data_IF_336569100186
#
_entry.id   IF_336569100186
#
_cell.length_a   1.000
_cell.length_b   1.000
_cell.length_c   1.000
_cell.angle_alpha   90.00
_cell.angle_beta   90.00
_cell.angle_gamma   90.00
#
_symmetry.space_group_name_H-M   'P 1'
#
loop_
_entity.id
_entity.type
_entity.pdbx_description
1 polymer ?
#
# COMPACT_ATOMS: atom_id res chain seq x y z
N UNK A 1 -2.08 6.65 -39.62
CA UNK A 1 -2.57 8.02 -38.94
C UNK A 1 -2.27 7.93 -37.55
N UNK A 2 -1.57 8.23 -36.92
CA UNK A 2 -1.72 8.27 -35.59
C UNK A 2 -2.22 7.73 -34.85
N UNK A 3 -2.39 7.02 -33.78
CA UNK A 3 -3.77 6.26 -33.01
C UNK A 3 -4.25 7.60 -32.26
N UNK A 4 -3.57 8.28 -32.12
CA UNK A 4 -3.99 9.62 -31.17
C UNK A 4 -4.86 10.49 -32.14
N UNK A 5 -4.28 10.52 -33.98
CA UNK A 5 -5.53 11.35 -34.24
C UNK A 5 -7.16 10.75 -34.24
N UNK A 6 -6.78 9.43 -34.24
CA UNK A 6 -8.38 8.40 -34.72
C UNK A 6 -8.97 8.07 -33.78
N UNK A 7 -8.37 8.26 -31.96
CA UNK A 7 -9.11 8.46 -30.90
C UNK A 7 -9.57 9.88 -30.80
N UNK A 8 -8.73 11.05 -31.37
CA UNK A 8 -9.38 12.39 -31.39
C UNK A 8 -10.64 12.44 -31.94
N UNK A 9 -10.84 12.29 -33.42
CA UNK A 9 -11.40 12.24 -34.14
C UNK A 9 -12.68 10.95 -33.55
N UNK A 10 -12.43 9.62 -32.93
CA UNK A 10 -13.65 8.98 -31.93
C UNK A 10 -14.41 10.07 -30.68
N UNK A 11 -13.68 10.56 -30.04
CA UNK A 11 -13.77 11.68 -29.15
C UNK A 11 -14.94 12.44 -29.46
N UNK A 12 -14.57 13.36 -30.59
CA UNK A 12 -15.29 13.92 -31.05
C UNK A 12 -17.01 13.70 -31.86
N UNK A 13 -16.80 12.50 -32.23
CA UNK A 13 -17.83 12.12 -32.69
C UNK A 13 -19.05 11.25 -31.62
N UNK A 14 -18.12 10.58 -30.39
CA UNK A 14 -18.76 10.58 -29.08
C UNK A 14 -19.73 11.50 -28.57
N UNK A 15 -18.82 13.05 -28.92
CA UNK A 15 -19.48 14.49 -27.91
C UNK A 15 -20.62 14.65 -28.63
N UNK A 16 -20.38 14.59 -30.32
CA UNK A 16 -21.68 14.62 -31.12
C UNK A 16 -22.43 13.71 -31.10
N UNK A 17 -22.71 12.52 -30.15
CA UNK A 17 -23.54 11.33 -30.42
C UNK A 17 -23.98 10.83 -31.42
N UNK A 18 -22.50 10.46 -32.68
CA UNK A 18 -22.61 10.26 -33.97
C UNK A 18 -22.68 9.01 -34.01
N UNK A 19 -22.69 7.88 -32.64
CA UNK A 19 -22.64 6.19 -32.93
C UNK A 19 -23.68 6.05 -32.52
N UNK A 20 -24.75 5.57 -32.96
CA UNK A 20 -26.62 5.27 -32.53
C UNK A 20 -26.78 4.23 -32.45
N UNK A 21 -25.82 3.18 -33.00
CA UNK A 21 -26.06 1.79 -32.75
C UNK A 21 -24.81 0.88 -32.62
N UNK A 22 -24.97 -0.03 -31.82
CA UNK A 22 -23.48 -1.18 -31.92
C UNK A 22 -23.13 -1.57 -33.06
N UNK A 23 -23.42 -1.41 -34.28
CA UNK A 23 -22.75 -1.69 -35.56
C UNK A 23 -21.70 0.00 -36.48
N UNK A 24 -22.45 1.02 -35.80
CA UNK A 24 -21.72 2.40 -35.25
C UNK A 24 -20.46 2.62 -34.95
N UNK A 25 -20.91 1.86 -33.39
CA UNK A 25 -19.55 1.79 -32.84
C UNK A 25 -19.05 0.65 -32.71
N UNK A 26 -19.19 -0.57 -33.63
CA UNK A 26 -18.20 -1.75 -34.10
C UNK A 26 -17.38 -1.13 -35.48
N UNK A 27 -18.01 -0.52 -36.07
CA UNK A 27 -17.56 -0.06 -37.25
C UNK A 27 -16.56 1.17 -37.22
N UNK A 28 -17.54 2.70 -36.60
CA UNK A 28 -17.03 3.31 -36.59
C UNK A 28 -15.78 4.09 -35.25
N UNK A 29 -15.69 2.89 -34.08
CA UNK A 29 -15.08 3.27 -33.17
C UNK A 29 -13.52 1.83 -33.20
N UNK A 30 -14.36 1.01 -33.25
CA UNK A 30 -13.63 -0.39 -33.10
C UNK A 30 -12.53 -0.60 -33.81
N UNK A 31 -12.92 -0.90 -35.42
CA UNK A 31 -12.18 -1.70 -36.42
C UNK A 31 -11.31 -0.30 -36.63
N UNK A 32 -11.36 0.85 -36.10
CA UNK A 32 -10.42 2.33 -36.52
C UNK A 32 -9.47 2.13 -35.81
N UNK A 33 -9.70 1.90 -34.39
CA UNK A 33 -8.72 1.54 -33.43
C UNK A 33 -8.31 0.52 -33.88
N UNK A 34 -8.36 -0.80 -34.66
CA UNK A 34 -7.65 -1.88 -34.21
C UNK A 34 -6.84 -1.92 -35.75
N UNK A 35 -7.55 -1.19 -36.49
CA UNK A 35 -6.81 -0.52 -37.60
C UNK A 35 -5.37 -0.36 -37.19
N UNK A 36 -5.22 0.84 -36.73
CA UNK A 36 -4.73 1.70 -36.16
C UNK A 36 -3.25 0.85 -35.36
N UNK A 37 -3.70 0.04 -34.96
CA UNK A 37 -2.90 -0.89 -33.85
C UNK A 37 -2.31 -2.03 -34.40
N UNK A 38 -2.70 -1.89 -35.81
CA UNK A 38 -1.59 -3.04 -36.61
C UNK A 38 -2.51 -4.43 -36.82
N UNK A 39 -3.77 -4.90 -36.68
CA UNK A 39 -4.91 -5.50 -36.66
C UNK A 39 -4.90 -5.71 -38.22
N UNK A 40 -4.54 -6.76 -39.00
CA UNK A 40 -5.21 -7.20 -40.55
C UNK A 40 -7.02 -7.01 -40.37
N UNK A 41 -7.61 -6.04 -40.33
CA UNK A 41 -9.15 -5.65 -39.89
C UNK A 41 -9.52 -6.01 -40.83
N UNK A 42 -9.14 -6.49 -42.32
CA UNK A 42 -9.86 -7.25 -43.71
C UNK A 42 -9.26 -8.60 -43.88
N UNK A 43 -8.44 -8.95 -42.66
CA UNK A 43 -8.28 -10.90 -42.58
C UNK A 43 -8.90 -11.33 -41.78
N UNK A 44 -10.35 -11.92 -41.75
CA UNK A 44 -10.92 -12.47 -41.11
C UNK A 44 -10.03 -13.50 -39.97
N UNK A 45 -9.29 -13.98 -40.52
CA UNK A 45 -8.51 -14.86 -39.61
C UNK A 45 -7.47 -14.40 -38.45
N UNK A 46 -7.27 -12.99 -38.09
CA UNK A 46 -7.12 -12.37 -37.49
C UNK A 46 -8.03 -11.14 -36.53
N UNK A 47 -8.32 -10.60 -37.34
CA UNK A 47 -9.99 -9.90 -36.70
C UNK A 47 -11.23 -10.52 -37.36
N UNK A 48 -11.84 -11.91 -36.35
CA UNK A 48 -12.92 -12.28 -37.23
C UNK A 48 -14.01 -12.10 -36.00
N UNK A 49 -14.98 -11.50 -37.01
CA UNK A 49 -16.53 -11.06 -36.59
C UNK A 49 -17.65 -11.77 -36.31
N UNK A 50 -17.97 -11.32 -35.48
CA UNK A 50 -19.44 -12.55 -34.90
C UNK A 50 -19.12 -13.67 -34.64
N UNK A 51 -17.66 -14.04 -34.28
CA UNK A 51 -16.68 -15.34 -33.44
C UNK A 51 -18.01 -15.90 -32.62
N UNK A 52 -18.41 -17.06 -32.66
CA UNK A 52 -18.87 -18.12 -32.11
C UNK A 52 -18.27 -18.88 -31.30
N UNK A 53 -18.82 -18.80 -29.74
CA UNK A 53 -17.97 -19.30 -28.74
C UNK A 53 -18.91 -20.48 -28.13
N UNK A 54 -19.07 -21.53 -29.03
CA UNK A 54 -20.22 -22.45 -28.61
C UNK A 54 -22.01 -22.27 -28.54
N UNK A 55 -22.03 -21.74 -27.05
CA UNK A 55 -23.67 -20.97 -27.08
C UNK A 55 -24.06 -19.75 -27.17
N UNK A 56 -22.41 -19.01 -27.64
CA UNK A 56 -22.97 -17.79 -27.58
C UNK A 56 -22.02 -17.31 -29.04
N UNK A 57 -21.87 -15.88 -28.74
CA UNK A 57 -21.67 -15.10 -29.80
C UNK A 57 -20.70 -13.94 -29.34
N UNK A 58 -19.72 -13.43 -30.11
CA UNK A 58 -19.15 -11.99 -30.11
C UNK A 58 -18.41 -11.13 -31.13
N UNK A 59 -18.90 -10.18 -30.96
CA UNK A 59 -18.24 -9.30 -32.27
C UNK A 59 -17.31 -9.35 -33.07
N UNK A 60 -16.19 -9.60 -32.30
CA UNK A 60 -14.39 -9.62 -32.61
C UNK A 60 -14.13 -10.24 -31.92
N UNK A 61 -13.03 -11.59 -32.75
CA UNK A 61 -12.43 -12.48 -32.02
C UNK A 61 -10.69 -11.97 -32.92
N UNK A 62 -10.09 -11.23 -31.88
CA UNK A 62 -8.82 -11.14 -32.21
C UNK A 62 -7.55 -12.15 -32.28
N UNK A 63 -7.32 -12.78 -33.19
CA UNK A 63 -6.40 -13.83 -33.41
C UNK A 63 -4.98 -13.64 -33.30
N UNK A 64 -3.72 -14.33 -32.52
CA UNK A 64 -2.84 -14.56 -32.36
C UNK A 64 -2.37 -15.48 -32.21
N UNK A 65 -1.92 -16.41 -32.97
CA UNK A 65 -1.55 -17.04 -34.24
C UNK A 65 -3.04 -16.81 -34.58
N UNK A 66 -3.32 -16.62 -36.42
CA UNK A 66 -4.12 -16.47 -37.39
C UNK A 66 -5.30 -17.92 -37.08
N UNK A 67 -7.04 -17.43 -36.47
CA UNK A 67 -7.54 -18.58 -36.06
C UNK A 67 -7.70 -19.07 -34.84
N UNK A 68 -6.55 -18.69 -34.12
CA UNK A 68 -6.83 -18.71 -32.26
C UNK A 68 -6.78 -17.19 -32.13
N UNK A 69 -8.49 -17.00 -31.08
CA UNK A 69 -8.32 -16.36 -30.73
C UNK A 69 -7.29 -15.65 -29.21
N UNK A 70 -6.94 -15.09 -29.05
CA UNK A 70 -6.43 -14.14 -27.86
C UNK A 70 -7.31 -13.48 -27.22
N UNK A 71 -7.93 -12.55 -27.97
CA UNK A 71 -8.90 -11.31 -27.13
C UNK A 71 -10.27 -11.49 -27.73
N UNK A 72 -11.38 -11.29 -26.95
CA UNK A 72 -12.78 -11.41 -27.49
C UNK A 72 -13.17 -9.89 -27.15
N UNK A 73 -13.64 -9.12 -27.81
CA UNK A 73 -14.32 -8.23 -27.94
C UNK A 73 -15.93 -7.89 -28.08
N UNK A 74 -16.68 -7.51 -26.87
CA UNK A 74 -17.60 -7.30 -27.04
C UNK A 74 -18.34 -5.81 -26.97
N UNK A 75 -19.38 -5.53 -27.98
CA UNK A 75 -19.84 -4.18 -27.90
C UNK A 75 -21.34 -4.04 -27.66
N UNK A 76 -21.43 -2.80 -27.15
CA UNK A 76 -22.48 -2.51 -26.59
C UNK A 76 -23.43 -0.92 -27.40
N UNK A 77 -24.38 -0.22 -26.81
CA UNK A 77 -25.09 0.64 -27.06
C UNK A 77 -24.57 1.76 -26.57
N UNK A 78 -23.89 2.75 -27.00
CA UNK A 78 -23.19 3.97 -26.40
C UNK A 78 -24.02 4.57 -25.30
N UNK A 79 -23.47 3.80 -23.98
CA UNK A 79 -23.79 4.68 -22.76
C UNK A 79 -24.45 3.09 -21.86
N UNK A 80 -24.61 1.75 -22.56
CA UNK A 80 -24.69 0.42 -21.51
C UNK A 80 -24.00 -0.49 -21.42
N UNK A 81 -22.70 -0.17 -21.59
CA UNK A 81 -21.69 -1.19 -21.30
C UNK A 81 -21.62 -2.09 -19.36
N UNK A 82 -23.11 -1.54 -18.96
CA UNK A 82 -23.30 -2.11 -17.49
C UNK A 82 -24.15 -3.47 -17.39
N UNK A 83 -23.85 -4.38 -16.88
CA UNK A 83 -24.71 -5.46 -16.63
C UNK A 83 -24.62 -6.30 -17.12
N UNK A 84 -23.98 -6.20 -19.42
CA UNK A 84 -23.54 -7.21 -20.15
C UNK A 84 -22.42 -8.38 -19.29
N UNK A 85 -21.22 -7.22 -18.29
CA UNK A 85 -20.36 -8.00 -18.29
C UNK A 85 -20.04 -9.63 -17.97
N UNK A 86 -21.29 -10.40 -16.89
CA UNK A 86 -20.91 -11.76 -16.93
C UNK A 86 -20.94 -12.71 -17.88
N UNK A 87 -21.83 -12.54 -19.25
CA UNK A 87 -21.57 -13.67 -19.85
C UNK A 87 -20.57 -13.50 -20.54
N UNK A 88 -20.39 -12.98 -21.53
CA UNK A 88 -18.88 -12.36 -22.05
C UNK A 88 -17.57 -13.35 -21.25
N UNK A 89 -17.42 -13.35 -19.89
CA UNK A 89 -16.49 -13.36 -19.12
C UNK A 89 -16.68 -15.06 -19.04
N UNK A 90 -18.17 -16.01 -18.57
CA UNK A 90 -17.86 -16.86 -18.87
C UNK A 90 -18.09 -17.49 -20.06
N UNK A 91 -17.75 -17.19 -21.42
CA UNK A 91 -18.05 -17.53 -22.42
C UNK A 91 -15.74 -17.48 -22.78
N UNK A 92 -15.30 -16.27 -22.39
CA UNK A 92 -13.79 -16.12 -22.37
C UNK A 92 -13.31 -17.16 -21.55
N UNK A 93 -13.89 -17.31 -20.33
CA UNK A 93 -13.51 -18.50 -19.54
C UNK A 93 -13.17 -20.03 -20.00
N UNK A 94 -14.29 -20.67 -20.20
CA UNK A 94 -14.65 -21.81 -20.37
C UNK A 94 -13.74 -21.94 -21.97
N UNK A 95 -13.68 -21.24 -22.99
CA UNK A 95 -12.77 -21.00 -23.79
C UNK A 95 -11.25 -20.88 -23.74
N UNK A 96 -11.25 -20.75 -22.31
CA UNK A 96 -9.39 -20.22 -22.13
C UNK A 96 -9.02 -19.25 -22.95
N UNK A 97 -9.93 -18.05 -23.36
CA UNK A 97 -9.65 -16.87 -23.78
C UNK A 97 -8.62 -16.01 -22.76
N UNK A 98 -7.08 -15.30 -23.25
CA UNK A 98 -6.59 -15.03 -22.10
C UNK A 98 -7.31 -13.53 -21.51
N UNK A 99 -7.60 -12.67 -22.51
CA UNK A 99 -8.27 -11.70 -22.31
C UNK A 99 -9.92 -11.30 -23.17
N UNK A 100 -10.62 -10.50 -22.46
CA UNK A 100 -11.91 -10.10 -22.75
C UNK A 100 -11.77 -8.36 -22.76
N UNK A 101 -12.82 -8.10 -23.66
CA UNK A 101 -12.65 -6.49 -23.71
C UNK A 101 -14.01 -6.67 -23.98
N UNK A 102 -14.65 -5.26 -23.05
CA UNK A 102 -16.42 -4.58 -23.06
C UNK A 102 -16.23 -3.20 -23.41
N UNK A 103 -16.89 -2.73 -24.58
CA UNK A 103 -17.05 -1.51 -24.53
C UNK A 103 -18.70 -1.25 -25.04
N UNK A 104 -18.75 0.28 -25.08
CA UNK A 104 -19.72 1.01 -25.89
C UNK A 104 -18.97 1.96 -26.92
N UNK A 105 -17.59 1.96 -27.09
CA UNK A 105 -17.14 2.70 -27.67
C UNK A 105 -16.67 3.82 -27.24
N UNK A 106 -17.28 4.74 -25.87
CA UNK A 106 -16.78 5.34 -24.71
C UNK A 106 -15.76 4.57 -23.80
N UNK A 107 -16.47 3.56 -23.02
CA UNK A 107 -15.77 3.17 -22.13
C UNK A 107 -15.84 2.14 -22.39
N UNK A 108 -14.18 1.46 -22.31
CA UNK A 108 -13.58 0.40 -22.29
C UNK A 108 -12.89 -0.57 -21.18
N UNK A 109 -13.69 -1.52 -20.88
CA UNK A 109 -13.55 -2.46 -19.39
C UNK A 109 -12.57 -3.64 -20.26
N UNK A 110 -11.25 -3.83 -19.74
CA UNK A 110 -10.42 -5.11 -20.58
C UNK A 110 -10.40 -6.19 -19.01
N UNK A 111 -10.26 -7.32 -19.54
CA UNK A 111 -10.96 -8.49 -18.24
C UNK A 111 -9.94 -9.33 -18.48
N UNK A 112 -9.37 -10.07 -17.63
CA UNK A 112 -8.44 -11.38 -17.27
C UNK A 112 -8.93 -12.70 -16.68
N UNK A 113 -9.58 -13.58 -17.98
CA UNK A 113 -10.52 -14.39 -17.56
C UNK A 113 -10.28 -15.68 -16.70
N UNK A 114 -9.18 -16.29 -16.84
CA UNK A 114 -8.07 -16.75 -15.70
C UNK A 114 -7.45 -16.94 -14.78
N UNK A 115 -7.52 -15.18 -14.64
CA UNK A 115 -7.25 -15.09 -12.69
C UNK A 115 -8.23 -14.74 -11.92
N UNK A 116 -7.91 -14.98 -10.73
CA UNK A 116 -8.63 -15.06 -9.23
C UNK A 116 -9.61 -13.85 -9.21
N UNK A 117 -10.58 -13.92 -8.20
CA UNK A 117 -11.36 -13.28 -7.46
C UNK A 117 -12.57 -13.10 -8.09
N UNK A 118 -13.66 -12.14 -7.78
CA UNK A 118 -14.82 -11.92 -8.63
C UNK A 118 -15.18 -11.09 -9.36
N UNK A 119 -16.08 -11.59 -10.59
CA UNK A 119 -16.26 -10.80 -11.84
C UNK A 119 -15.49 -9.42 -11.92
N UNK A 120 -16.29 -7.91 -11.12
CA UNK A 120 -15.72 -7.13 -10.66
C UNK A 120 -14.09 -6.86 -10.40
N UNK A 121 -13.38 -7.70 -9.88
CA UNK A 121 -12.21 -7.80 -9.45
C UNK A 121 -11.22 -8.23 -10.96
N UNK A 122 -11.52 -9.25 -11.58
CA UNK A 122 -10.64 -9.68 -12.55
C UNK A 122 -10.74 -8.27 -13.68
N UNK A 123 -11.20 -7.28 -13.47
CA UNK A 123 -11.19 -6.39 -14.84
C UNK A 123 -9.57 -5.54 -13.95
N UNK A 124 -9.29 -5.30 -15.19
CA UNK A 124 -7.96 -5.26 -14.79
C UNK A 124 -7.43 -3.39 -14.83
N UNK A 125 -8.30 -3.66 -15.71
CA UNK A 125 -8.57 -1.19 -16.46
C UNK A 125 -9.83 -1.04 -16.80
N UNK A 126 -10.12 -0.25 -16.96
CA UNK A 126 -11.63 0.96 -17.14
C UNK A 126 -11.50 1.84 -18.02
N UNK A 127 -11.07 2.20 -19.35
CA UNK A 127 -10.81 3.62 -19.88
C UNK A 127 -12.12 4.08 -20.16
N UNK A 128 -12.43 5.30 -20.30
CA UNK A 128 -13.76 5.97 -20.94
C UNK A 128 -12.36 7.47 -21.30
N UNK A 129 -13.27 7.17 -22.52
CA UNK A 129 -12.03 7.67 -23.98
C UNK A 129 -12.96 9.50 -23.76
N UNK A 130 -13.71 10.23 -22.71
CA UNK A 130 -14.32 11.36 -22.77
C UNK A 130 -13.66 11.80 -21.74
N UNK A 131 -12.99 11.14 -20.48
CA UNK A 131 -12.71 11.14 -19.19
C UNK A 131 -11.25 11.54 -19.38
N UNK A 132 -10.91 11.07 -20.21
CA UNK A 132 -8.91 10.48 -20.15
C UNK A 132 -8.54 11.76 -21.94
N UNK A 133 -7.24 12.24 -21.46
CA UNK A 133 -6.75 12.62 -22.66
C UNK A 133 -6.51 11.54 -23.74
N UNK A 134 -6.23 12.01 -24.70
CA UNK A 134 -6.26 11.21 -25.95
C UNK A 134 -4.66 10.34 -26.06
N UNK A 135 -3.34 10.95 -25.51
CA UNK A 135 -2.42 10.64 -25.12
C UNK A 135 -2.29 9.25 -24.01
N UNK A 136 -2.96 9.23 -23.06
CA UNK A 136 -3.53 8.51 -22.58
C UNK A 136 -4.10 7.19 -22.82
N UNK A 137 -4.81 7.97 -23.58
CA UNK A 137 -5.99 6.55 -23.80
C UNK A 137 -5.09 5.79 -25.14
N UNK A 138 -4.47 6.16 -26.10
CA UNK A 138 -3.95 5.63 -26.66
C UNK A 138 -2.45 4.75 -26.41
N UNK A 139 -1.84 5.12 -24.91
CA UNK A 139 -1.03 3.97 -24.48
C UNK A 139 -1.84 3.04 -23.90
N UNK A 140 -2.70 3.13 -23.24
CA UNK A 140 -3.57 1.94 -23.01
C UNK A 140 -3.91 0.97 -24.33
N UNK A 141 -4.38 1.28 -25.23
CA UNK A 141 -4.66 0.84 -26.18
C UNK A 141 -3.30 0.15 -27.20
N UNK A 142 -2.39 0.87 -27.09
CA UNK A 142 -0.96 0.69 -27.67
C UNK A 142 -0.58 -0.43 -26.68
N UNK A 143 -0.47 -0.30 -25.19
CA UNK A 143 -0.23 -1.34 -24.10
C UNK A 143 -0.47 -3.08 -24.01
N UNK A 144 -2.32 -3.38 -24.34
CA UNK A 144 -2.98 -3.70 -24.21
C UNK A 144 -4.00 -4.69 -25.74
N UNK A 145 -3.66 -3.76 -26.58
CA UNK A 145 -4.27 -4.33 -27.81
C UNK A 145 -3.36 -4.47 -29.23
N UNK A 146 -1.94 -3.41 -28.51
CA UNK A 146 -1.33 -3.78 -29.98
C UNK A 146 -0.91 -4.76 -31.22
N UNK A 147 -0.89 -5.50 -31.91
CA UNK A 147 -1.04 -6.35 -32.68
C UNK A 147 0.37 -7.13 -32.55
N UNK A 148 1.25 -6.47 -32.45
CA UNK A 148 2.84 -7.01 -31.85
C UNK A 148 2.80 -7.17 -30.42
N UNK A 149 2.29 -6.52 -29.81
CA UNK A 149 2.12 -6.59 -28.61
C UNK A 149 1.47 -8.35 -27.98
N UNK A 150 0.72 -8.29 -28.83
CA UNK A 150 -0.65 -9.43 -28.31
C UNK A 150 0.12 -10.77 -29.09
N UNK A 151 0.93 -10.50 -29.78
CA UNK A 151 1.66 -11.63 -30.80
C UNK A 151 2.38 -11.88 -29.98
N UNK A 152 3.35 -11.13 -28.98
CA UNK A 152 4.67 -11.50 -28.35
C UNK A 152 4.25 -11.99 -27.11
N UNK A 153 2.60 -11.74 -26.78
CA UNK A 153 2.22 -12.16 -25.46
C UNK A 153 2.58 -11.14 -24.62
N UNK A 154 3.41 -9.84 -24.44
CA UNK A 154 3.63 -8.96 -24.13
C UNK A 154 2.34 -8.24 -23.08
N UNK A 155 1.13 -8.03 -24.07
CA UNK A 155 0.23 -7.27 -23.77
C UNK A 155 -0.88 -8.25 -22.32
N UNK A 156 -0.59 -9.65 -22.76
CA UNK A 156 -1.38 -10.30 -21.73
C UNK A 156 -0.12 -10.22 -20.56
N UNK A 157 1.04 -10.02 -20.46
CA UNK A 157 1.62 -10.46 -19.25
C UNK A 157 1.58 -8.83 -18.84
N UNK A 158 1.87 -7.94 -19.56
CA UNK A 158 1.10 -6.52 -19.12
C UNK A 158 -0.02 -6.52 -18.08
N UNK A 159 -1.06 -6.85 -18.65
CA UNK A 159 -2.37 -7.02 -17.99
C UNK A 159 -2.50 -7.51 -16.56
N UNK A 160 -1.68 -9.14 -16.72
CA UNK A 160 -1.62 -9.84 -15.35
C UNK A 160 -0.41 -9.11 -14.11
N UNK A 161 0.40 -8.07 -14.76
CA UNK A 161 0.77 -7.41 -13.96
C UNK A 161 0.20 -6.31 -12.93
N UNK A 162 -0.16 -5.42 -13.59
CA UNK A 162 -1.27 -4.45 -13.46
C UNK A 162 -2.28 -5.23 -12.73
N UNK A 163 -3.30 -6.35 -13.02
CA UNK A 163 -4.43 -6.70 -12.26
C UNK A 163 -3.53 -7.56 -11.17
N UNK A 164 -2.35 -7.93 -10.42
CA UNK A 164 -1.27 -8.20 -9.51
C UNK A 164 -1.31 -7.15 -8.99
N UNK A 165 -0.93 -6.16 -9.08
CA UNK A 165 -0.86 -4.84 -8.31
C UNK A 165 -2.02 -4.47 -7.60
N UNK A 166 -2.99 -4.31 -8.59
CA UNK A 166 -4.23 -3.82 -8.39
C UNK A 166 -4.67 -4.78 -6.94
N UNK A 167 -5.01 -6.33 -7.30
CA UNK A 167 -5.49 -7.21 -6.38
C UNK A 167 -4.48 -7.02 -5.04
N UNK A 168 -3.43 -6.85 -5.14
CA UNK A 168 -2.63 -6.85 -3.78
C UNK A 168 -2.93 -5.62 -2.81
N UNK A 169 -3.37 -4.43 -3.61
CA UNK A 169 -3.84 -2.99 -2.71
C UNK A 169 -4.92 -4.22 -1.99
N UNK A 170 -6.30 -4.58 -3.07
CA UNK A 170 -7.32 -4.83 -2.33
C UNK A 170 -7.64 -5.76 -1.29
N UNK A 171 -6.40 -7.13 -1.67
CA UNK A 171 -5.67 -8.47 -0.57
C UNK A 171 -5.30 -7.23 0.84
N UNK A 172 -4.63 -6.18 0.60
CA UNK A 172 -4.27 -5.77 1.77
C UNK A 172 -5.39 -4.80 2.57
N UNK A 173 -6.21 -4.10 1.95
CA UNK A 173 -6.79 -3.28 2.39
C UNK A 173 -8.17 -4.36 3.25
N UNK A 174 -8.49 -5.76 2.41
CA UNK A 174 -9.21 -6.50 3.16
C UNK A 174 -9.11 -7.05 4.16
N UNK A 175 -7.34 -7.78 4.24
CA UNK A 175 -6.54 -8.03 5.41
C UNK A 175 -6.03 -7.04 6.57
N UNK A 176 -6.32 -5.95 6.41
CA UNK A 176 -5.76 -4.66 7.34
C UNK A 176 -6.60 -5.29 8.38
N UNK A 177 -8.00 -5.01 7.90
CA UNK A 177 -9.03 -4.50 9.26
C UNK A 177 -9.14 -5.97 10.11
N UNK A 178 -8.98 -6.87 9.31
CA UNK A 178 -8.76 -8.37 9.76
C UNK A 178 -7.30 -8.49 11.11
N UNK A 179 -6.56 -8.38 10.56
CA UNK A 179 -5.07 -7.81 11.08
C UNK A 179 -5.36 -7.28 12.21
N UNK A 180 -6.01 -5.75 12.54
CA UNK A 180 -6.28 -5.25 13.78
C UNK A 180 -6.96 -5.66 14.45
N UNK A 181 -7.71 -6.46 14.06
CA UNK A 181 -8.95 -7.08 15.28
C UNK A 181 -8.70 -8.39 15.91
N UNK A 182 -7.46 -8.88 15.31
CA UNK A 182 -6.56 -9.90 15.53
C UNK A 182 -5.50 -9.82 16.44
N UNK A 183 -5.02 -8.18 16.44
CA UNK A 183 -4.34 -7.43 17.14
C UNK A 183 -5.05 -7.34 18.77
N UNK A 184 -5.90 -6.51 18.28
CA UNK A 184 -6.76 -6.16 19.34
C UNK A 184 -7.30 -7.84 20.37
N UNK A 185 -7.67 -8.63 19.54
CA UNK A 185 -8.26 -9.73 20.53
C UNK A 185 -7.28 -10.82 21.39
N UNK A 186 -6.39 -10.72 20.65
CA UNK A 186 -4.73 -11.54 20.77
C UNK A 186 -4.04 -11.03 21.93
N UNK A 187 -4.42 -9.61 21.96
CA UNK A 187 -3.64 -8.26 22.82
C UNK A 187 -2.18 -8.41 23.14
N UNK A 188 -1.78 -8.23 21.29
CA UNK A 188 -0.41 -8.08 20.75
C UNK A 188 0.64 -7.16 22.41
N UNK A 189 1.70 -8.24 22.53
CA UNK A 189 2.36 -7.53 23.44
C UNK A 189 2.98 -5.95 23.19
N UNK A 190 3.36 -5.73 21.62
CA UNK A 190 3.98 -4.50 21.14
C UNK A 190 2.97 -3.49 21.13
N UNK A 191 1.69 -3.77 21.48
CA UNK A 191 0.96 -2.55 20.84
C UNK A 191 0.26 -2.49 22.57
N UNK A 192 -0.02 -3.53 23.14
CA UNK A 192 -0.04 -3.32 24.52
C UNK A 192 0.94 -1.91 24.82
N UNK A 193 2.62 -2.20 24.67
CA UNK A 193 3.45 -1.82 25.37
C UNK A 193 3.07 -0.35 24.34
N UNK A 194 3.03 -0.09 23.09
CA UNK A 194 2.85 0.98 22.31
C UNK A 194 2.25 2.29 22.89
N UNK A 195 0.37 1.23 23.43
CA UNK A 195 -0.32 2.19 24.38
C UNK A 195 0.03 2.82 25.54
N UNK A 196 0.66 1.55 25.98
CA UNK A 196 1.10 2.36 27.93
C UNK A 196 2.18 3.64 27.61
N UNK A 197 3.06 3.31 26.42
CA UNK A 197 4.12 4.45 26.30
C UNK A 197 3.30 5.31 26.15
N UNK A 198 2.42 5.43 25.08
CA UNK A 198 1.34 6.58 24.58
C UNK A 198 0.83 6.88 26.09
N UNK A 199 0.23 6.39 26.81
CA UNK A 199 -0.61 7.23 28.36
C UNK A 199 0.55 7.80 28.51
N UNK A 200 1.84 7.30 29.01
CA UNK A 200 2.91 7.88 29.91
C UNK A 200 3.39 9.18 29.63
N UNK A 201 3.20 8.91 28.12
CA UNK A 201 3.56 10.53 27.34
C UNK A 201 2.68 11.68 27.70
N UNK A 202 0.86 11.28 27.49
CA UNK A 202 -0.14 11.88 27.74
C UNK A 202 -0.38 12.55 29.44
N UNK A 203 0.10 11.76 30.63
CA UNK A 203 -0.12 11.46 31.73
C UNK A 203 0.85 11.84 32.68
N UNK A 204 1.95 11.61 32.24
CA UNK A 204 3.27 11.13 33.32
C UNK A 204 3.31 9.76 33.80
N UNK A 205 2.01 9.02 33.97
CA UNK A 205 2.42 8.01 34.60
C UNK A 205 2.16 6.29 33.71
N UNK A 206 2.56 5.65 33.67
CA UNK A 206 2.70 4.22 32.82
C UNK A 206 1.72 3.28 33.67
N UNK A 207 0.74 2.98 32.81
CA UNK A 207 -0.17 1.93 33.38
C UNK A 207 0.69 0.50 33.00
N UNK A 208 -0.13 -0.06 34.43
CA UNK A 208 0.02 -1.09 34.26
C UNK A 208 0.03 -2.47 32.89
N UNK A 209 0.56 -2.72 32.53
CA UNK A 209 0.52 -4.06 31.16
C UNK A 209 -1.04 -4.32 31.11
N UNK A 210 -1.65 -5.06 32.23
CA UNK A 210 -3.00 -5.72 32.33
C UNK A 210 -3.79 -4.78 32.43
N UNK A 211 -4.20 -3.48 33.03
CA UNK A 211 -4.93 -2.29 32.84
C UNK A 211 -4.82 -2.12 30.86
N UNK A 212 -4.25 -2.01 30.42
CA UNK A 212 -4.01 -1.69 29.35
C UNK A 212 -4.60 -3.06 28.21
N UNK A 213 -4.10 -4.25 28.41
CA UNK A 213 -4.41 -5.40 27.65
C UNK A 213 -6.27 -5.37 28.41
N UNK A 214 -6.75 -5.06 29.15
CA UNK A 214 -8.13 -5.11 29.54
C UNK A 214 -8.45 -4.13 28.79
N UNK A 215 -8.49 -2.76 28.79
CA UNK A 215 -8.94 -1.74 27.61
C UNK A 215 -9.10 -2.32 26.60
N UNK A 216 -7.79 -2.58 25.54
CA UNK A 216 -7.38 -3.12 24.65
C UNK A 216 -9.06 -4.47 24.13
N UNK A 217 -8.66 -5.39 25.04
CA UNK A 217 -9.75 -6.13 25.00
C UNK A 217 -11.50 -5.55 25.14
N UNK A 218 -11.86 -4.37 25.90
CA UNK A 218 -12.39 -4.02 26.03
C UNK A 218 -13.32 -3.65 24.65
N UNK A 219 -12.59 -2.84 23.70
CA UNK A 219 -12.77 -2.52 22.22
C UNK A 219 -13.53 -3.63 21.39
N UNK A 220 -13.09 -4.77 21.96
CA UNK A 220 -13.48 -5.87 20.96
C UNK A 220 -14.90 -6.38 21.28
N UNK A 221 -15.51 -6.05 22.51
CA UNK A 221 -16.73 -6.09 23.13
C UNK A 221 -17.60 -5.08 22.93
N UNK A 222 -17.57 -4.23 21.97
CA UNK A 222 -18.65 -3.16 21.66
C UNK A 222 -19.13 -2.75 22.58
N UNK A 223 -18.10 -1.78 23.61
CA UNK A 223 -18.89 -0.26 24.37
C UNK A 223 -17.71 0.73 24.34
N UNK A 224 -17.54 1.73 23.57
CA UNK A 224 -16.77 2.80 23.53
C UNK A 224 -17.63 3.44 24.44
N UNK A 225 -17.55 3.29 25.57
CA UNK A 225 -17.57 4.85 26.71
C UNK A 225 -16.70 5.25 26.69
N UNK A 226 -17.04 6.30 25.51
CA UNK A 226 -16.41 8.01 25.60
C UNK A 226 -16.76 8.57 27.03
N UNK A 227 -15.88 8.35 27.94
CA UNK A 227 -16.55 9.48 29.53
C UNK A 227 -15.81 10.50 28.96
N UNK A 228 -16.93 11.24 28.67
CA UNK A 228 -16.35 13.06 28.48
C UNK A 228 -15.68 13.43 29.67
N UNK A 229 -14.99 14.53 29.93
CA UNK A 229 -14.04 15.00 31.46
C UNK A 229 -14.93 15.42 32.20
N UNK A 230 -15.06 15.54 33.34
CA UNK A 230 -15.62 16.20 34.22
C UNK A 230 -14.79 16.22 35.78
N UNK A 231 -14.25 17.42 35.87
CA UNK A 231 -13.99 17.70 36.76
C UNK A 231 -14.79 18.95 37.97
N UNK A 232 -14.22 18.99 39.16
CA UNK A 232 -14.18 18.70 40.39
C UNK A 232 -15.04 18.89 41.75
N UNK A 233 -15.53 18.18 42.54
CA UNK A 233 -16.17 18.49 43.63
C UNK A 233 -15.44 17.46 44.91
N UNK A 234 -15.13 18.33 46.28
CA UNK A 234 -14.28 17.92 47.18
C UNK A 234 -15.25 17.11 47.83
N UNK A 235 -14.74 16.32 48.69
CA UNK A 235 -14.48 16.36 50.10
C UNK A 235 -14.25 14.55 50.88
N UNK A 236 -13.09 14.96 51.52
CA UNK A 236 -11.94 14.00 52.45
C UNK A 236 -12.86 13.33 53.69
N UNK A 237 -12.61 12.43 54.44
CA UNK A 237 -11.32 10.90 53.97
C UNK A 237 -12.01 9.92 54.60
N UNK A 238 -11.88 8.69 54.95
CA UNK A 238 -11.48 7.70 55.79
C UNK A 238 -10.59 6.80 55.28
N UNK A 239 -9.50 6.80 56.51
CA UNK A 239 -8.14 5.94 56.77
C UNK A 239 -8.66 5.17 57.17
N UNK A 240 -8.34 3.25 57.10
CA UNK A 240 -7.61 2.32 57.84
C UNK A 240 -6.93 1.72 56.87
N UNK A 241 -5.75 1.30 57.80
CA UNK A 241 -3.98 0.88 57.26
C UNK A 241 -4.39 -0.79 56.85
N UNK A 242 -4.18 -1.35 55.12
CA UNK A 242 -3.79 -2.84 55.27
C UNK A 242 -1.66 -2.85 54.71
N UNK A 243 -2.09 -3.66 55.28
CA UNK A 243 -0.28 -4.30 55.64
C UNK A 243 0.70 -4.72 54.07
N UNK A 244 1.50 -4.14 53.75
CA UNK A 244 2.07 -4.57 52.42
C UNK A 244 3.06 -6.15 52.48
N UNK A 245 2.56 -6.95 51.96
CA UNK A 245 3.46 -8.39 51.71
C UNK A 245 4.85 -7.39 51.06
N UNK A 246 6.13 -8.62 50.71
CA UNK A 246 7.06 -8.21 50.36
C UNK A 246 7.03 -7.86 48.86
N UNK A 247 8.29 -7.13 48.21
CA UNK A 247 8.15 -7.14 47.10
C UNK A 247 8.79 -8.13 46.57
N UNK A 248 7.49 -9.01 45.46
CA UNK A 248 8.22 -9.63 44.07
C UNK A 248 8.51 -9.03 42.92
N UNK A 249 9.91 -9.22 43.02
CA UNK A 249 10.66 -9.12 41.63
C UNK A 249 9.94 -9.48 40.74
N UNK A 250 9.69 -8.10 39.59
CA UNK A 250 9.75 -8.80 38.29
C UNK A 250 10.06 -7.33 37.74
N UNK A 251 11.07 -7.00 37.44
CA UNK A 251 11.95 -5.54 37.32
C UNK A 251 11.74 -4.99 35.88
N UNK A 252 11.40 -4.19 35.46
CA UNK A 252 11.31 -3.50 34.32
C UNK A 252 12.02 -3.15 33.11
N UNK A 253 11.88 -3.94 32.56
CA UNK A 253 13.07 -4.05 31.07
C UNK A 253 12.92 -2.96 29.69
N UNK A 254 11.59 -1.85 30.42
CA UNK A 254 11.55 -0.72 29.33
C UNK A 254 12.22 1.07 30.26
N UNK A 255 12.01 0.83 30.91
CA UNK A 255 12.25 1.86 31.89
C UNK A 255 13.94 2.49 31.98
N UNK A 256 14.62 2.82 30.87
CA UNK A 256 16.25 3.05 30.34
C UNK A 256 16.51 4.88 30.41
N UNK A 257 17.02 5.76 31.16
CA UNK A 257 17.54 6.61 31.28
C UNK A 257 19.08 6.57 30.55
N UNK A 258 19.84 5.39 30.53
CA UNK A 258 21.24 5.45 30.16
C UNK A 258 21.70 4.41 29.39
N UNK A 259 22.91 4.53 29.02
CA UNK A 259 23.40 3.02 28.74
C UNK A 259 24.90 2.33 29.28
N UNK A 260 25.13 1.54 29.52
CA UNK A 260 26.67 1.27 30.23
C UNK A 260 27.07 0.47 28.64
N UNK A 261 28.48 0.86 28.26
CA UNK A 261 29.31 0.33 27.23
C UNK A 261 30.59 -0.43 28.07
N UNK A 262 31.00 -1.55 27.75
CA UNK A 262 32.24 -2.05 27.78
C UNK A 262 32.54 -1.81 29.76
N UNK A 263 31.42 -1.98 30.65
CA UNK A 263 31.33 -1.29 32.23
C UNK A 263 31.69 -0.04 32.42
N UNK A 264 31.22 1.20 31.18
CA UNK A 264 31.33 2.59 31.70
C UNK A 264 29.79 2.80 31.65
N UNK A 265 29.16 3.56 32.71
CA UNK A 265 27.97 3.84 32.71
C UNK A 265 27.87 5.34 32.03
N UNK A 266 27.32 5.59 30.83
CA UNK A 266 26.66 6.94 30.48
C UNK A 266 25.27 7.39 31.11
N UNK A 267 25.07 8.58 31.62
CA UNK A 267 23.39 8.76 31.83
C UNK A 267 23.17 9.79 30.88
N UNK A 268 21.64 9.65 30.79
CA UNK A 268 20.80 10.58 30.20
C UNK A 268 19.73 11.09 30.70
N UNK A 269 18.67 12.39 30.85
CA UNK A 269 18.25 12.85 31.62
C UNK A 269 16.85 11.83 30.63
N UNK A 270 16.77 11.59 29.56
CA UNK A 270 15.84 10.54 29.08
C UNK A 270 15.89 9.81 27.50
N UNK A 271 15.28 8.92 27.18
CA UNK A 271 15.83 7.84 26.47
C UNK A 271 16.03 8.25 24.84
N UNK A 272 15.65 9.57 24.34
CA UNK A 272 16.20 10.00 23.59
C UNK A 272 17.50 10.57 23.57
N UNK A 273 17.91 11.16 25.15
CA UNK A 273 19.23 11.33 25.58
C UNK A 273 20.06 10.45 25.61
N UNK A 274 19.38 8.77 25.60
CA UNK A 274 20.77 7.81 25.70
C UNK A 274 20.66 7.67 24.00
N UNK A 275 19.90 7.38 23.16
CA UNK A 275 20.10 7.52 21.87
C UNK A 275 21.55 8.41 21.08
N UNK A 276 21.33 9.54 21.41
CA UNK A 276 21.88 10.30 21.91
C UNK A 276 23.37 9.72 22.15
N UNK A 277 23.55 9.52 23.22
CA UNK A 277 24.72 9.47 23.96
C UNK A 277 25.76 7.97 23.48
N UNK A 278 24.46 7.14 22.89
CA UNK A 278 25.00 5.53 22.65
C UNK A 278 25.46 6.23 20.89
N UNK A 279 25.19 6.95 20.11
CA UNK A 279 25.53 7.79 19.04
C UNK A 279 26.91 8.12 18.89
N UNK A 280 27.19 8.89 20.24
CA UNK A 280 28.44 9.75 20.86
C UNK A 280 29.60 8.82 20.47
N UNK A 281 28.97 7.78 21.60
CA UNK A 281 30.26 7.20 22.15
C UNK A 281 30.71 5.98 21.01
N UNK A 282 29.55 5.71 19.59
CA UNK A 282 29.91 4.80 18.75
C UNK A 282 30.82 5.85 17.76
N UNK A 283 29.96 6.41 17.38
CA UNK A 283 31.07 7.49 16.68
C UNK A 283 32.09 8.50 16.87
N UNK A 284 32.41 8.42 17.73
CA UNK A 284 33.74 8.57 18.72
C UNK A 284 34.76 7.63 18.25
N UNK A 285 34.21 5.94 18.69
CA UNK A 285 35.15 5.12 18.00
C UNK A 285 35.29 4.78 16.39
N UNK A 286 34.27 5.24 16.17
CA UNK A 286 34.25 4.52 14.70
C UNK A 286 33.69 5.50 13.73
N UNK A 287 34.36 6.23 12.91
CA UNK A 287 34.12 7.89 12.25
C UNK A 287 33.30 7.25 11.16
N UNK A 288 33.19 5.99 10.66
CA UNK A 288 32.39 5.69 9.59
C UNK A 288 31.12 4.96 9.94
N UNK A 289 30.72 4.89 11.36
CA UNK A 289 29.76 4.28 11.88
C UNK A 289 28.50 5.41 11.24
N UNK A 290 28.32 6.25 11.38
CA UNK A 290 27.05 7.35 11.19
C UNK A 290 26.86 6.98 9.75
N UNK A 291 27.92 6.60 8.75
CA UNK A 291 27.13 6.31 7.33
C UNK A 291 27.06 5.04 6.80
N UNK A 292 27.76 4.03 7.78
CA UNK A 292 27.19 2.66 7.74
C UNK A 292 25.79 2.28 8.35
N UNK A 293 25.24 3.46 9.78
CA UNK A 293 24.25 3.03 10.16
C UNK A 293 23.03 3.86 9.45
N UNK A 294 23.61 5.01 8.44
CA UNK A 294 22.54 5.58 7.73
C UNK A 294 22.27 4.83 6.52
N UNK A 295 22.85 4.13 6.00
CA UNK A 295 23.02 3.38 4.64
C UNK A 295 21.98 1.95 5.06
N UNK A 296 22.03 1.75 5.92
CA UNK A 296 20.76 0.60 6.11
C UNK A 296 19.56 0.48 5.53
N UNK A 297 19.08 -0.40 4.59
CA UNK A 297 18.05 -0.42 3.92
C UNK A 297 16.79 -0.55 5.32
N UNK A 298 16.99 -0.48 6.62
CA UNK A 298 15.51 -0.69 7.45
C UNK A 298 15.69 0.45 8.06
N UNK A 299 15.57 1.48 7.74
CA UNK A 299 15.08 2.91 8.41
C UNK A 299 13.47 2.58 8.39
N UNK A 300 12.99 3.08 9.64
CA UNK A 300 11.56 2.17 9.73
C UNK A 300 10.80 2.80 8.54
N UNK A 301 10.32 1.99 7.81
CA UNK A 301 9.37 1.70 6.59
C UNK A 301 9.46 3.23 5.72
N UNK A 302 8.90 4.41 6.02
CA UNK A 302 8.78 5.86 5.51
C UNK A 302 9.94 7.07 5.82
N UNK A 303 10.38 6.60 7.65
CA UNK A 303 11.30 7.78 7.81
C UNK A 303 12.76 7.53 8.51
N UNK A 304 13.51 8.18 7.94
CA UNK A 304 14.99 8.18 8.66
C UNK A 304 15.46 8.41 10.40
N UNK A 305 16.28 7.42 10.78
CA UNK A 305 16.84 7.90 12.34
C UNK A 305 17.39 9.08 12.26
N UNK A 306 18.44 8.73 11.29
CA UNK A 306 20.02 9.95 10.95
C UNK A 306 19.81 10.04 9.45
N UNK A 307 20.04 11.29 9.39
CA UNK A 307 19.93 11.78 7.81
C UNK A 307 21.07 12.67 7.89
N UNK A 308 21.39 13.02 6.53
CA UNK A 308 22.48 14.28 6.14
C UNK A 308 21.66 15.27 5.98
N UNK A 309 20.52 15.16 5.56
CA UNK A 309 19.23 16.06 4.90
C UNK A 309 18.35 15.92 6.19
N UNK A 310 17.44 17.07 6.42
CA UNK A 310 16.68 17.18 7.64
C UNK A 310 15.30 16.54 7.30
N UNK A 311 14.97 17.30 6.04
CA UNK A 311 13.83 16.64 5.13
C UNK A 311 13.20 14.92 4.96
N UNK A 312 14.62 13.98 5.25
CA UNK A 312 14.59 12.34 5.16
C UNK A 312 13.85 12.48 6.52
N UNK A 313 13.95 12.89 7.77
CA UNK A 313 13.23 12.43 9.11
C UNK A 313 12.33 12.16 9.11
N UNK A 314 11.25 13.45 8.50
CA UNK A 314 9.84 13.28 8.51
C UNK A 314 9.22 13.66 7.06
N UNK A 315 9.52 12.70 6.08
CA UNK A 315 9.07 12.75 4.46
C UNK A 315 7.70 13.77 4.65
N UNK A 316 7.17 14.18 4.16
CA UNK A 316 6.22 15.26 3.36
C UNK A 316 5.51 15.78 4.87
N UNK A 317 6.93 16.35 6.25
CA UNK A 317 6.28 16.52 7.44
C UNK A 317 7.37 17.92 7.81
N UNK A 318 7.68 19.04 6.61
CA UNK A 318 8.26 20.33 7.36
C UNK A 318 8.62 20.80 8.70
N UNK A 319 6.87 20.74 9.03
CA UNK A 319 6.69 21.42 10.55
C UNK A 319 7.02 20.22 11.56
N UNK A 320 7.51 18.71 11.62
CA UNK A 320 8.07 17.96 12.31
C UNK A 320 9.62 18.41 12.06
N UNK A 321 10.07 18.51 10.77
CA UNK A 321 11.68 18.19 10.67
C UNK A 321 11.99 20.06 11.86
N UNK A 322 11.03 20.90 11.31
CA UNK A 322 11.97 22.06 12.41
C UNK A 322 11.36 21.91 14.03
N UNK A 323 11.03 21.24 13.83
CA UNK A 323 10.38 21.21 15.80
C UNK A 323 11.18 19.69 16.26
N UNK A 324 11.17 19.03 15.37
CA UNK A 324 11.34 17.68 16.39
C UNK A 324 13.07 17.16 15.66
N UNK A 325 14.02 18.03 14.88
CA UNK A 325 15.50 17.47 14.49
C UNK A 325 16.45 18.14 15.16
N UNK A 326 17.66 17.24 15.59
CA UNK A 326 18.97 18.00 16.14
C UNK A 326 20.14 17.43 15.18
N UNK A 327 20.60 18.77 15.47
CA UNK A 327 22.07 18.30 14.73
C UNK A 327 23.12 18.11 15.89
N UNK A 328 23.70 17.36 16.26
CA UNK A 328 24.77 17.23 16.91
C UNK A 328 26.29 16.16 17.06
N UNK A 329 26.12 15.71 15.49
CA UNK A 329 26.83 14.84 14.74
C UNK A 329 27.59 15.81 13.38
N UNK A 330 28.29 16.74 13.34
CA UNK A 330 29.21 17.31 12.20
C UNK A 330 28.18 17.49 10.81
N UNK A 331 26.94 17.77 10.82
CA UNK A 331 26.11 17.65 9.56
C UNK A 331 25.16 16.79 9.72
N UNK A 332 24.91 15.48 10.87
CA UNK A 332 23.88 14.68 10.87
C UNK A 332 22.75 15.50 11.80
N UNK A 333 21.79 14.80 11.09
CA UNK A 333 20.46 15.22 11.63
C UNK A 333 20.12 13.93 12.63
N UNK A 334 19.09 13.80 13.66
CA UNK A 334 18.67 12.32 14.33
C UNK A 334 17.33 13.34 14.49
N UNK A 335 16.45 12.40 14.56
CA UNK A 335 14.55 12.68 14.61
C UNK A 335 14.72 12.87 16.22
N UNK A 336 13.98 13.51 16.95
CA UNK A 336 13.56 13.41 18.35
C UNK A 336 12.21 13.22 18.94
N UNK A 337 11.35 13.38 17.79
CA UNK A 337 9.96 12.63 18.29
C UNK A 337 9.86 10.71 17.72
N UNK A 338 10.30 10.46 18.19
CA UNK A 338 10.37 8.94 18.85
C UNK A 338 9.50 8.41 20.20
N UNK A 339 9.02 6.84 19.95
CA UNK A 339 9.09 5.79 21.40
C UNK A 339 9.85 5.78 21.92
N UNK A 340 9.77 4.97 23.74
CA UNK A 340 11.03 4.84 23.73
C UNK A 340 11.32 2.80 23.17
N UNK A 341 10.51 2.22 22.93
CA UNK A 341 10.51 1.07 21.96
C UNK A 341 11.40 1.41 20.54
N UNK A 342 11.02 2.50 19.96
CA UNK A 342 11.46 2.54 18.56
C UNK A 342 12.94 3.30 18.67
N UNK A 343 13.44 3.92 19.85
CA UNK A 343 14.29 3.98 20.40
C UNK A 343 15.36 3.38 20.61
N UNK A 344 14.88 2.29 21.68
CA UNK A 344 15.61 0.54 21.86
C UNK A 344 15.94 0.51 19.96
N UNK A 345 14.52 -0.03 19.59
CA UNK A 345 14.88 -0.56 18.27
C UNK A 345 16.66 -0.13 17.69
N UNK A 346 16.39 1.39 17.44
CA UNK A 346 17.04 2.54 16.74
C UNK A 346 18.75 1.94 17.17
N UNK A 347 19.25 1.37 18.47
CA UNK A 347 19.96 1.39 19.59
C UNK A 347 20.37 -0.66 18.86
N UNK A 348 19.54 -1.05 19.23
CA UNK A 348 19.85 -2.26 18.79
C UNK A 348 20.52 -2.34 17.23
N UNK A 349 19.43 -2.04 16.08
CA UNK A 349 20.08 -1.57 15.05
C UNK A 349 21.59 -0.92 15.18
N UNK A 350 21.70 -0.38 15.98
CA UNK A 350 23.31 0.65 15.94
C UNK A 350 23.92 -0.12 16.63
N UNK A 351 24.06 -1.01 17.22
CA UNK A 351 24.97 -2.36 17.84
C UNK A 351 25.40 -3.15 16.80
N UNK A 352 24.36 -3.44 16.12
CA UNK A 352 24.66 -4.22 14.74
C UNK A 352 25.53 -3.66 13.89
N UNK A 353 25.23 -2.76 13.62
CA UNK A 353 26.23 -1.88 12.60
C UNK A 353 27.91 -1.69 13.13
N UNK A 354 27.38 -1.35 14.30
CA UNK A 354 29.02 -1.32 15.39
C UNK A 354 29.24 -2.56 15.49
N UNK A 355 29.19 -3.59 15.64
CA UNK A 355 29.32 -5.08 15.41
C UNK A 355 29.44 -5.50 17.04
N UNK A 356 28.16 -5.31 17.47
CA UNK A 356 28.36 -5.09 19.26
C UNK A 356 27.02 -5.66 19.35
N UNK A 357 27.04 -7.17 20.89
CA UNK A 357 25.84 -8.31 20.98
C UNK A 357 25.36 -6.85 21.87
N UNK A 358 24.19 -6.41 21.43
CA UNK A 358 22.86 -5.49 22.14
C UNK A 358 22.61 -6.84 23.41
N UNK A 359 22.35 -6.12 24.74
CA UNK A 359 22.36 -6.74 26.46
C UNK A 359 23.48 -7.47 26.82
N UNK A 360 24.77 -7.48 25.99
CA UNK A 360 26.01 -7.73 26.62
C UNK A 360 27.12 -6.88 26.57
N UNK A 361 27.59 -6.11 25.30
CA UNK A 361 28.52 -5.41 25.40
C UNK A 361 27.72 -4.02 25.07
N UNK A 362 26.63 -3.65 24.30
CA UNK A 362 26.22 -2.25 25.22
C UNK A 362 25.07 -2.61 26.10
N UNK A 363 24.12 -2.15 27.35
CA UNK A 363 23.46 -2.49 27.75
C UNK A 363 22.30 -1.17 27.94
N UNK A 364 20.83 -1.32 28.08
CA UNK A 364 19.88 -0.06 28.65
C UNK A 364 20.34 -0.03 29.93
N UNK A 365 20.52 1.04 30.57
CA UNK A 365 20.43 1.22 31.91
C UNK A 365 19.80 2.52 32.43
#
# INVERSE_FOLDING_TARGET
MALEDEIRQIQNGLRAGSYTNEAAVSQGIILRILNSLGWGIFDATQVWPEYSLGSGRVDFALCSPPSKPAIIVESKDVGKAQGAERQLFEYAFHQGIPMAVLTDGQEWSFFLPGEQGAYHERCVYKLDLLARPTEESAKIFLRYLQFGEVASGRAIENAKSDYRNVSRGRQIDAALPKAWHQLLRDQDELLVELVADRVETLCGVKPEPAAVAKFIGSLTTGHIIVQEAQAPLAATPVSQPILRPPASEFGGELDFSGCEFHGQRHTAGSAIGTLFKVFEVLSARDTTFLERFASLPKHGRKRRYLSRNKLDLYPGRPDLCEEYSESKFGGWWIGTNFSRSTIRHAIELACQVAGLRFGHDLRLV
#
